data_IF_594760275809
#
_entry.id   IF_594760275809
#
_cell.length_a   1.000
_cell.length_b   1.000
_cell.length_c   1.000
_cell.angle_alpha   90.00
_cell.angle_beta   90.00
_cell.angle_gamma   90.00
#
_symmetry.space_group_name_H-M   'P 1'
#
loop_
_entity.id
_entity.type
_entity.pdbx_description
1 polymer ?
#
# COMPACT_ATOMS: atom_id res chain seq x y z
N UNK A 1 12.62 -15.90 -2.50
CA UNK A 1 14.12 -14.99 -1.66
C UNK A 1 13.56 -14.64 -0.74
N UNK A 2 14.62 -14.23 0.68
CA UNK A 2 14.05 -14.19 2.00
C UNK A 2 13.39 -12.92 2.27
N UNK A 3 12.36 -13.17 2.93
CA UNK A 3 11.27 -11.99 3.02
C UNK A 3 11.92 -10.44 3.82
N UNK A 4 12.72 -9.78 3.62
CA UNK A 4 13.10 -8.36 4.10
C UNK A 4 11.94 -7.45 4.66
N UNK A 5 12.65 -6.53 5.79
CA UNK A 5 11.27 -5.95 5.59
C UNK A 5 11.69 -4.13 5.94
N UNK A 6 10.69 -3.56 5.31
CA UNK A 6 11.12 -2.63 5.18
C UNK A 6 10.88 -1.28 5.76
N UNK A 7 12.04 -0.64 6.76
CA UNK A 7 11.91 0.23 7.85
C UNK A 7 11.14 1.22 7.94
N UNK A 8 10.82 1.72 9.26
CA UNK A 8 9.45 2.81 9.55
C UNK A 8 10.08 4.26 8.41
N UNK A 9 11.60 4.64 8.66
CA UNK A 9 11.46 5.58 8.55
C UNK A 9 12.38 6.00 7.03
N UNK A 10 12.14 4.65 6.31
CA UNK A 10 12.85 4.51 4.57
C UNK A 10 11.27 4.03 3.84
N UNK A 11 11.71 3.84 2.50
CA UNK A 11 11.10 4.11 1.08
C UNK A 11 11.81 3.73 0.31
N UNK A 12 11.90 2.28 -0.44
CA UNK A 12 12.65 1.95 -1.29
C UNK A 12 11.71 2.34 -2.96
N UNK A 13 12.64 1.59 -3.87
CA UNK A 13 11.54 2.35 -5.11
C UNK A 13 10.72 1.38 -5.25
N UNK A 14 9.61 1.71 -6.39
CA UNK A 14 8.30 1.15 -6.16
C UNK A 14 7.66 0.93 -5.38
N UNK A 15 7.80 1.29 -4.01
CA UNK A 15 6.80 0.79 -3.18
C UNK A 15 6.19 2.21 -2.56
N UNK A 16 5.85 3.25 -2.92
CA UNK A 16 4.70 4.37 -2.53
C UNK A 16 3.84 3.94 -2.73
N UNK A 17 3.41 3.76 -4.22
CA UNK A 17 1.84 3.67 -4.33
C UNK A 17 1.67 2.30 -3.85
N UNK A 18 2.27 0.75 -4.06
CA UNK A 18 2.03 -0.23 -3.21
C UNK A 18 1.59 -0.10 -1.34
N UNK A 19 2.49 0.97 -0.94
CA UNK A 19 2.32 0.77 0.51
C UNK A 19 0.73 1.57 0.96
N UNK A 20 0.66 3.08 -0.02
CA UNK A 20 -0.80 3.58 0.26
C UNK A 20 -1.71 2.57 -0.10
N UNK A 21 -1.97 1.92 -1.19
CA UNK A 21 -2.70 1.27 -1.32
C UNK A 21 -2.92 -0.20 -0.26
N UNK A 22 -1.77 -0.51 0.47
CA UNK A 22 -1.95 -1.60 1.31
C UNK A 22 -2.55 -1.08 2.76
N UNK A 23 -2.33 0.34 2.64
CA UNK A 23 -2.35 1.11 3.79
C UNK A 23 -4.41 1.22 3.33
N UNK A 24 -4.70 1.75 2.73
CA UNK A 24 -5.79 2.05 2.06
C UNK A 24 -6.88 0.32 2.77
N UNK A 25 -5.90 -0.44 1.86
CA UNK A 25 -6.72 -1.57 2.59
C UNK A 25 -6.17 -2.02 4.25
N UNK A 26 -5.48 -1.86 4.59
CA UNK A 26 -5.32 -2.02 6.20
C UNK A 26 -6.49 -2.91 6.53
N UNK A 27 -6.49 -3.95 7.56
CA UNK A 27 -7.43 -4.80 8.36
C UNK A 27 -8.55 -4.98 7.65
N UNK A 28 -8.42 -5.14 6.38
CA UNK A 28 -9.49 -5.95 5.04
C UNK A 28 -9.65 -7.43 5.36
N UNK A 29 -10.70 -7.81 5.82
CA UNK A 29 -10.72 -9.36 5.71
C UNK A 29 -10.35 -10.49 4.79
N UNK A 30 -9.59 -11.08 5.26
CA UNK A 30 -8.36 -12.21 4.06
C UNK A 30 -9.88 -12.95 3.38
N UNK A 31 -11.03 -13.59 4.17
CA UNK A 31 -12.19 -14.06 3.48
C UNK A 31 -12.95 -12.99 2.25
N UNK A 32 -12.83 -11.77 2.68
CA UNK A 32 -13.50 -11.16 1.67
C UNK A 32 -12.35 -10.76 0.76
N UNK A 33 -11.01 -10.24 0.59
CA UNK A 33 -10.32 -10.71 0.12
C UNK A 33 -10.22 -11.66 -0.98
N UNK A 34 -9.97 -12.92 -0.28
CA UNK A 34 -9.86 -14.08 -1.62
C UNK A 34 -11.06 -14.56 -1.97
N UNK A 35 -12.43 -14.20 -1.17
CA UNK A 35 -13.72 -14.63 -2.13
C UNK A 35 -14.72 -13.65 -2.58
N UNK A 36 -14.88 -12.53 -2.19
CA UNK A 36 -15.86 -12.00 -2.20
C UNK A 36 -15.09 -10.65 -2.95
N UNK A 37 -13.95 -10.28 -3.10
CA UNK A 37 -13.44 -8.96 -3.32
C UNK A 37 -13.28 -8.60 -4.96
N UNK A 38 -13.30 -9.89 -5.71
CA UNK A 38 -13.59 -10.24 -6.59
C UNK A 38 -12.38 -9.27 -7.84
N UNK A 39 -12.93 -8.80 -8.25
CA UNK A 39 -11.42 -7.94 -9.53
C UNK A 39 -10.52 -7.40 -8.64
N UNK A 40 -10.95 -6.28 -7.46
CA UNK A 40 -10.18 -5.10 -6.74
C UNK A 40 -9.55 -6.41 -5.75
N UNK A 41 -9.70 -7.49 -5.32
CA UNK A 41 -8.59 -8.22 -4.53
C UNK A 41 -7.53 -8.63 -5.23
N UNK A 42 -7.96 -9.31 -6.84
CA UNK A 42 -6.81 -9.84 -7.73
C UNK A 42 -5.88 -8.88 -8.52
N UNK A 43 -6.70 -7.55 -8.55
CA UNK A 43 -5.73 -6.39 -8.61
C UNK A 43 -4.69 -6.24 -7.65
N UNK A 44 -5.05 -5.56 -6.70
CA UNK A 44 -4.35 -5.42 -5.51
C UNK A 44 -3.64 -6.39 -5.06
N UNK A 45 -3.60 -7.81 -4.95
CA UNK A 45 -2.77 -8.56 -4.42
C UNK A 45 -1.94 -9.16 -5.69
N UNK A 46 -2.08 -9.01 -7.37
CA UNK A 46 -1.03 -8.72 -8.16
C UNK A 46 -0.15 -7.54 -8.58
N UNK A 47 -0.21 -5.92 -7.89
CA UNK A 47 0.23 -5.32 -7.42
C UNK A 47 0.93 -5.15 -6.13
N UNK A 48 0.62 -5.73 -5.54
CA UNK A 48 1.34 -5.73 -4.13
C UNK A 48 2.42 -6.23 -4.12
N UNK A 49 2.48 -7.87 -5.27
CA UNK A 49 3.15 -9.25 -5.11
C UNK A 49 4.19 -8.00 -5.95
N UNK A 50 5.31 -7.96 -5.23
CA UNK A 50 6.28 -7.09 -5.64
C UNK A 50 7.50 -7.88 -7.06
N UNK A 51 7.36 -7.75 -8.12
CA UNK A 51 8.18 -8.30 -9.59
C UNK A 51 9.76 -8.40 -8.87
N UNK A 52 10.18 -9.54 -10.18
CA UNK A 52 11.45 -9.68 -9.79
C UNK A 52 12.52 -8.94 -10.25
N UNK A 53 13.14 -8.39 -9.36
CA UNK A 53 14.35 -8.09 -9.37
C UNK A 53 13.62 -6.63 -7.82
N UNK A 54 12.83 -6.65 -7.69
CA UNK A 54 12.70 -5.44 -6.10
C UNK A 54 12.83 -5.98 -4.72
N UNK A 55 13.06 -4.97 -4.05
CA UNK A 55 13.22 -5.46 -2.42
C UNK A 55 12.07 -5.39 -1.78
N UNK A 56 11.24 -6.71 -1.72
CA UNK A 56 10.50 -7.32 -1.16
C UNK A 56 9.44 -6.47 -1.18
N UNK A 57 8.24 -7.62 -1.51
CA UNK A 57 7.12 -7.43 -1.62
C UNK A 57 6.43 -7.24 0.29
N UNK A 58 5.46 -6.04 0.05
CA UNK A 58 4.82 -5.75 0.79
C UNK A 58 3.52 -6.08 0.95
N UNK A 59 3.92 -7.32 2.54
CA UNK A 59 2.69 -7.77 2.42
C UNK A 59 1.35 -7.88 3.52
N UNK A 60 -0.14 -7.86 2.76
CA UNK A 60 -1.15 -7.43 2.98
C UNK A 60 -1.40 -7.99 5.20
N UNK A 61 -1.32 -7.35 5.73
CA UNK A 61 -2.14 -7.71 7.46
C UNK A 61 -3.54 -8.19 7.17
N UNK A 62 -4.16 -8.89 7.01
CA UNK A 62 -5.72 -8.97 7.07
C UNK A 62 -6.07 -9.01 8.94
N UNK A 63 -7.57 -8.30 9.06
CA UNK A 63 -7.96 -8.35 10.31
C UNK A 63 -9.50 -8.69 9.96
N UNK A 64 -10.99 -8.64 10.23
CA UNK A 64 -12.20 -9.17 10.10
C UNK A 64 -13.09 -8.15 9.39
N UNK A 65 -11.89 -7.12 9.23
CA UNK A 65 -13.21 -5.73 9.01
C UNK A 65 -13.85 -6.00 7.53
N UNK A 66 -14.94 -5.58 6.64
CA UNK A 66 -15.35 -5.83 5.36
C UNK A 66 -15.18 -4.28 5.24
N UNK A 67 -15.18 -3.62 3.90
CA UNK A 67 -15.30 -2.52 3.32
C UNK A 67 -17.04 -2.21 3.35
N UNK A 68 -17.46 -1.15 4.08
CA UNK A 68 -18.70 -0.71 4.34
C UNK A 68 -19.49 -0.63 3.13
N UNK A 69 -20.94 -1.40 3.29
CA UNK A 69 -21.57 -1.60 1.92
C UNK A 69 -21.33 -2.75 0.88
N UNK A 70 -20.18 -3.77 1.02
CA UNK A 70 -19.50 -4.00 0.16
C UNK A 70 -19.84 -5.77 0.50
N UNK A 71 -20.23 -6.51 1.79
CA UNK A 71 -20.58 -7.52 1.95
C UNK A 71 -20.93 -8.45 1.13
N UNK A 72 -21.69 -8.18 -0.10
CA UNK A 72 -21.74 -8.77 -0.98
C UNK A 72 -20.78 -8.94 -2.54
N UNK A 73 -19.75 -7.72 -2.00
CA UNK A 73 -18.75 -7.48 -3.53
C UNK A 73 -18.64 -5.86 -3.56
N UNK A 74 -17.53 -5.71 -4.26
CA UNK A 74 -17.47 -4.91 -4.94
C UNK A 74 -18.82 -3.61 -6.00
N UNK A 75 -18.48 -2.89 -5.99
CA UNK A 75 -19.54 -1.77 -7.06
C UNK A 75 -18.70 -1.79 -8.21
N UNK A 76 -19.09 -1.37 -9.16
CA UNK A 76 -18.42 -0.82 -10.59
C UNK A 76 -17.01 0.31 -10.74
N UNK A 77 -18.07 1.01 -9.29
CA UNK A 77 -16.90 2.58 -9.26
C UNK A 77 -15.27 1.85 -8.51
N UNK A 78 -15.78 0.93 -7.64
CA UNK A 78 -14.62 0.26 -6.76
C UNK A 78 -13.24 -0.45 -7.64
N UNK A 79 -14.50 -1.41 -9.02
CA UNK A 79 -13.43 -1.75 -9.86
C UNK A 79 -12.70 -1.08 -11.06
N UNK A 80 -13.47 -0.05 -10.85
CA UNK A 80 -12.74 1.32 -12.07
C UNK A 80 -11.55 1.95 -11.37
N UNK A 81 -11.76 2.49 -10.48
CA UNK A 81 -10.71 3.24 -9.63
C UNK A 81 -9.21 2.12 -9.18
N UNK A 82 -9.80 0.74 -9.33
CA UNK A 82 -9.12 -0.24 -8.66
C UNK A 82 -8.12 -0.36 -10.18
N UNK A 83 -8.51 -0.61 -11.14
CA UNK A 83 -8.01 -0.87 -12.46
C UNK A 83 -6.98 0.44 -13.02
N UNK A 84 -8.30 1.65 -12.64
CA UNK A 84 -7.16 2.90 -13.15
C UNK A 84 -6.00 2.88 -12.08
N UNK A 85 -5.87 3.18 -10.95
CA UNK A 85 -4.77 3.67 -10.18
C UNK A 85 -3.68 2.34 -10.68
N UNK A 86 -4.24 1.34 -10.07
CA UNK A 86 -3.06 0.08 -10.44
C UNK A 86 -2.27 0.27 -11.98
N UNK A 87 -3.04 0.27 -12.85
CA UNK A 87 -2.29 0.45 -14.54
C UNK A 87 -1.73 1.91 -14.32
N UNK A 88 -2.11 3.10 -13.52
CA UNK A 88 -1.19 4.64 -13.57
C UNK A 88 0.66 4.26 -12.72
N UNK A 89 -0.03 3.70 -11.49
CA UNK A 89 1.30 3.61 -10.78
C UNK A 89 1.86 2.38 -11.65
N UNK A 90 1.79 1.30 -12.08
CA UNK A 90 2.63 0.18 -12.84
C UNK A 90 3.43 1.24 -13.89
N UNK A 91 2.98 1.73 -14.27
CA UNK A 91 3.66 2.60 -15.85
C UNK A 91 4.58 3.88 -14.99
N UNK A 92 4.24 4.43 -13.44
CA UNK A 92 5.60 4.94 -12.66
C UNK A 92 6.59 3.50 -11.98
N UNK A 93 6.81 2.53 -12.08
CA UNK A 93 7.79 1.43 -11.87
C UNK A 93 9.24 1.39 -12.66
N UNK A 94 10.20 2.12 -11.45
CA UNK A 94 11.35 1.71 -12.47
C UNK A 94 11.46 -0.07 -12.65
N UNK A 95 11.97 -0.17 -13.96
CA UNK A 95 12.47 -2.00 -13.95
C UNK A 95 13.84 -2.06 -14.71
N UNK A 96 14.44 -3.21 -14.72
CA UNK A 96 16.06 -3.33 -15.03
C UNK A 96 16.87 -2.54 -14.58
N UNK A 97 17.83 -2.21 -15.53
CA UNK A 97 19.14 -1.08 -15.27
C UNK A 97 18.46 0.21 -14.77
N UNK A 98 17.14 0.79 -15.30
CA UNK A 98 16.52 1.93 -14.28
C UNK A 98 16.46 1.97 -13.15
N UNK A 99 16.09 0.74 -12.25
CA UNK A 99 15.77 0.23 -11.53
C UNK A 99 16.82 0.11 -10.37
N UNK A 100 18.50 -0.43 -10.91
CA UNK A 100 19.29 -1.18 -10.69
C UNK A 100 20.43 0.37 -10.08
N UNK A 101 20.47 1.40 -11.34
CA UNK A 101 21.44 2.20 -11.85
C UNK A 101 20.24 3.29 -10.53
N UNK A 102 19.09 3.89 -10.49
CA UNK A 102 18.51 5.00 -9.98
C UNK A 102 19.54 5.34 -8.42
N UNK A 103 19.57 6.60 -8.35
CA UNK A 103 19.80 7.39 -6.95
C UNK A 103 18.59 7.85 -6.04
N UNK A 104 18.92 8.14 -5.23
CA UNK A 104 18.15 8.20 -4.08
C UNK A 104 16.96 9.70 -4.81
N UNK A 105 17.74 10.43 -5.11
CA UNK A 105 16.48 11.79 -5.76
C UNK A 105 15.98 11.11 -6.73
N UNK A 106 16.27 9.90 -7.55
CA UNK A 106 15.46 9.35 -8.63
C UNK A 106 14.65 8.91 -8.16
N UNK A 107 14.50 7.61 -6.58
CA UNK A 107 13.50 7.68 -5.97
C UNK A 107 12.52 8.45 -5.24
N UNK A 108 13.11 9.68 -4.98
CA UNK A 108 12.25 10.54 -3.95
C UNK A 108 11.11 10.96 -5.46
N UNK A 109 11.93 11.65 -6.56
CA UNK A 109 10.88 12.31 -7.06
C UNK A 109 10.09 10.68 -8.02
N UNK A 110 10.36 9.62 -7.94
CA UNK A 110 8.98 8.45 -8.22
C UNK A 110 8.15 8.44 -6.86
N UNK A 111 8.59 8.47 -5.83
CA UNK A 111 7.69 8.79 -4.32
C UNK A 111 6.60 10.08 -4.74
N UNK A 112 7.06 11.02 -5.47
CA UNK A 112 6.04 12.24 -5.21
C UNK A 112 5.10 11.84 -6.61
N UNK A 113 5.64 11.56 -7.72
CA UNK A 113 4.82 11.39 -8.63
C UNK A 113 3.65 10.23 -8.35
N UNK A 114 4.44 9.10 -7.69
CA UNK A 114 3.26 8.20 -7.37
C UNK A 114 2.76 8.64 -6.14
N UNK A 115 2.42 9.71 -5.53
CA UNK A 115 1.70 10.51 -4.45
C UNK A 115 0.70 11.15 -4.92
N UNK A 116 1.19 12.12 -6.14
CA UNK A 116 0.80 13.00 -6.95
C UNK A 116 -0.56 12.09 -7.64
N UNK A 117 -0.37 11.08 -8.16
CA UNK A 117 -1.48 9.99 -9.01
C UNK A 117 -2.25 9.85 -8.16
N UNK A 118 -1.39 9.25 -6.56
CA UNK A 118 -2.74 8.80 -5.88
C UNK A 118 -3.72 9.76 -5.07
N UNK A 119 -3.20 10.69 -5.22
CA UNK A 119 -3.85 11.86 -4.74
C UNK A 119 -5.16 12.09 -5.88
N UNK A 120 -4.76 12.33 -6.47
CA UNK A 120 -5.88 13.25 -7.76
C UNK A 120 -6.64 11.60 -7.75
N UNK A 121 -6.73 10.10 -8.16
CA UNK A 121 -7.52 9.03 -8.25
C UNK A 121 -8.26 8.43 -7.33
N UNK A 122 -7.83 8.85 -5.80
CA UNK A 122 -8.63 9.11 -4.37
C UNK A 122 -9.65 9.78 -4.21
N UNK A 123 -8.89 11.37 -4.60
CA UNK A 123 -10.20 12.42 -4.55
C UNK A 123 -11.69 12.27 -5.91
N UNK A 124 -10.92 11.89 -7.11
CA UNK A 124 -12.24 11.65 -8.40
C UNK A 124 -12.69 10.44 -7.64
N UNK A 125 -12.33 9.46 -7.24
CA UNK A 125 -12.79 8.22 -6.43
C UNK A 125 -14.01 8.88 -5.34
N UNK A 126 -13.26 9.66 -4.37
CA UNK A 126 -14.58 9.52 -3.65
C UNK A 126 -15.85 10.55 -4.26
N UNK A 127 -15.70 11.74 -5.04
CA UNK A 127 -16.39 12.51 -5.87
C UNK A 127 -17.42 11.45 -6.90
N UNK A 128 -16.78 10.12 -7.27
CA UNK A 128 -17.34 9.44 -8.14
C UNK A 128 -18.77 8.20 -6.66
N UNK A 129 -17.83 8.21 -5.63
CA UNK A 129 -18.93 7.27 -4.43
C UNK A 129 -20.08 8.36 -4.67
N UNK A 130 -19.56 9.51 -3.92
CA UNK A 130 -20.65 11.00 -3.25
C UNK A 130 -21.89 10.99 -4.29
N UNK A 131 -21.24 11.20 -5.65
CA UNK A 131 -22.45 10.82 -6.22
C UNK A 131 -23.16 9.95 -6.63
N UNK A 132 -23.01 8.46 -6.35
CA UNK A 132 -23.52 7.24 -6.27
C UNK A 132 -24.11 7.36 -5.02
N UNK A 133 -23.62 8.06 -4.06
CA UNK A 133 -24.60 7.77 -2.70
C UNK A 133 -23.90 6.87 -1.95
N UNK A 134 -22.64 6.36 -2.22
CA UNK A 134 -22.34 5.32 -1.08
C UNK A 134 -20.85 5.31 -0.75
N UNK A 135 -20.07 5.24 0.17
CA UNK A 135 -19.23 5.33 1.22
C UNK A 135 -18.18 4.97 0.09
N UNK A 136 -16.55 5.62 0.03
CA UNK A 136 -15.44 4.54 -0.23
C UNK A 136 -15.46 3.66 0.36
N UNK A 137 -14.78 2.35 -0.42
CA UNK A 137 -14.71 0.93 -0.05
C UNK A 137 -12.79 1.45 0.85
N UNK A 138 -12.37 2.05 1.25
CA UNK A 138 -11.48 2.21 2.34
C UNK A 138 -11.69 1.67 3.80
N UNK A 139 -10.61 0.97 4.43
CA UNK A 139 -10.56 0.41 5.57
C UNK A 139 -9.96 1.52 6.43
N UNK A 140 -8.28 1.96 5.52
CA UNK A 140 -7.69 2.90 6.49
C UNK A 140 -7.81 4.57 5.69
N UNK A 141 -7.11 5.43 6.52
CA UNK A 141 -7.62 6.86 5.93
C UNK A 141 -6.00 7.03 5.56
N UNK A 142 -6.61 7.33 4.03
CA UNK A 142 -5.44 7.77 2.64
C UNK A 142 -4.58 9.10 3.75
N UNK A 143 -5.05 9.96 3.90
CA UNK A 143 -4.58 11.10 4.27
C UNK A 143 -3.38 11.09 5.09
N UNK A 144 -3.70 10.09 6.28
CA UNK A 144 -2.63 9.20 7.53
C UNK A 144 -1.30 9.41 6.36
N UNK A 145 -2.07 7.83 5.50
CA UNK A 145 -0.68 7.37 5.07
C UNK A 145 0.10 7.68 3.80
N UNK A 146 -0.49 8.42 3.02
CA UNK A 146 0.04 9.40 2.30
C UNK A 146 1.20 10.31 2.69
N UNK A 147 0.73 10.91 4.39
CA UNK A 147 1.40 11.57 4.74
C UNK A 147 2.98 11.14 5.86
N UNK A 148 2.47 9.65 5.92
CA UNK A 148 3.47 8.65 6.41
C UNK A 148 4.23 8.25 5.22
N UNK A 149 4.21 8.22 3.95
CA UNK A 149 4.95 7.91 3.09
C UNK A 149 5.70 8.98 2.84
N UNK A 150 5.12 10.00 2.84
CA UNK A 150 6.14 11.41 1.68
C UNK A 150 6.95 11.38 3.20
N UNK A 151 7.02 11.30 4.26
CA UNK A 151 8.11 11.38 5.19
C UNK A 151 8.98 10.54 5.78
N UNK A 152 8.80 9.53 4.35
CA UNK A 152 9.96 8.37 4.74
C UNK A 152 11.35 8.89 3.88
N UNK A 153 12.58 8.59 4.34
CA UNK A 153 13.88 8.77 3.47
C UNK A 153 13.85 7.81 2.11
N UNK A 154 13.86 8.31 1.28
CA UNK A 154 14.27 7.53 -0.19
C UNK A 154 15.71 7.29 -0.37
N UNK A 155 15.58 5.56 -0.56
CA UNK A 155 16.77 4.99 -0.53
C UNK A 155 16.89 3.95 -2.01
N UNK A 156 18.39 4.05 -2.34
CA UNK A 156 18.45 3.31 -3.41
C UNK A 156 18.20 1.85 -3.38
N UNK A 157 17.81 0.95 -4.78
CA UNK A 157 17.69 -0.08 -4.61
C UNK A 157 18.57 -1.02 -4.11
N UNK A 158 20.12 -0.79 -4.13
CA UNK A 158 21.06 -1.85 -3.53
C UNK A 158 20.87 -2.11 -2.18
N UNK A 159 20.70 -0.62 -1.66
CA UNK A 159 20.13 -0.12 -0.08
C UNK A 159 19.13 -0.81 0.88
N UNK A 160 17.74 -0.97 -0.62
CA UNK A 160 17.00 -1.67 -0.13
C UNK A 160 17.04 -3.65 -0.03
N UNK A 161 18.10 -3.94 -0.73
CA UNK A 161 18.50 -5.47 -0.83
C UNK A 161 18.83 -5.73 0.78
N UNK A 162 19.74 -4.85 1.43
CA UNK A 162 20.41 -4.59 3.03
C UNK A 162 19.34 -4.89 4.14
N UNK A 163 18.06 -4.77 3.68
CA UNK A 163 16.93 -4.48 4.83
C UNK A 163 16.85 -5.77 5.30
N UNK A 164 16.57 -5.60 6.48
CA UNK A 164 16.67 -6.90 7.74
C UNK A 164 16.19 -7.78 6.56
N UNK A 165 16.69 -9.39 6.88
CA UNK A 165 16.58 -10.77 6.55
C UNK A 165 15.81 -11.30 7.89
N UNK A 166 14.69 -11.59 7.70
CA UNK A 166 14.07 -12.62 9.11
C UNK A 166 15.24 -13.51 9.90
N UNK A 167 15.14 -12.56 11.29
CA UNK A 167 16.12 -13.69 12.10
C UNK A 167 15.94 -12.36 13.63
N UNK A 168 15.65 -10.91 13.54
CA UNK A 168 15.55 -10.16 15.00
C UNK A 168 13.73 -10.00 15.31
N UNK A 169 13.89 -9.36 16.51
CA UNK A 169 11.99 -9.17 16.64
C UNK A 169 11.02 -8.38 15.58
N UNK A 170 10.25 -8.85 15.30
CA UNK A 170 9.50 -7.96 14.15
C UNK A 170 9.36 -6.40 14.45
N UNK A 171 9.77 -5.03 13.55
CA UNK A 171 9.46 -4.21 13.91
C UNK A 171 7.84 -3.74 12.90
N UNK A 172 7.03 -3.23 13.91
CA UNK A 172 5.95 -2.33 13.58
C UNK A 172 6.05 -1.52 12.53
N UNK A 173 5.63 -1.94 11.37
CA UNK A 173 5.52 -1.04 10.22
C UNK A 173 4.68 0.04 10.27
N UNK A 174 3.75 0.69 11.16
CA UNK A 174 2.94 1.75 11.37
C UNK A 174 3.51 1.87 13.21
N UNK A 175 4.68 2.18 13.76
CA UNK A 175 4.82 2.57 14.88
C UNK A 175 5.15 3.89 14.44
N UNK A 176 4.68 4.64 15.87
CA UNK A 176 4.56 6.41 15.46
C UNK A 176 3.42 6.66 14.99
N UNK A 177 2.76 6.20 14.37
CA UNK A 177 1.16 6.42 14.29
C UNK A 177 0.34 7.15 15.17
N UNK A 178 -0.69 7.74 14.94
CA UNK A 178 -1.42 8.40 16.02
C UNK A 178 -2.80 6.81 16.24
N UNK A 179 -2.49 5.95 15.73
CA UNK A 179 -3.16 4.97 15.98
C UNK A 179 -2.16 4.09 17.11
N UNK A 180 -1.40 4.49 17.65
CA UNK A 180 -0.49 4.52 19.11
C UNK A 180 -1.23 5.27 20.37
N UNK A 181 -2.71 6.13 19.84
CA UNK A 181 -2.65 6.84 21.60
C UNK A 181 -3.61 5.92 21.67
N UNK A 182 -3.45 5.60 23.52
CA UNK A 182 -4.12 4.95 24.30
C UNK A 182 -6.29 5.60 23.99
N UNK A 183 -7.37 4.51 23.72
CA UNK A 183 -8.19 4.45 22.82
C UNK A 183 -8.54 4.19 21.75
N UNK A 184 -7.30 3.93 20.43
CA UNK A 184 -7.62 3.80 18.87
C UNK A 184 -8.16 2.51 18.99
N UNK A 185 -8.25 1.42 19.61
CA UNK A 185 -8.48 -0.09 19.37
C UNK A 185 -7.73 -0.73 18.54
N UNK A 186 -6.69 -0.38 18.38
CA UNK A 186 -5.50 -0.57 17.15
C UNK A 186 -4.61 -1.79 18.58
N UNK A 187 -4.47 -3.04 18.05
CA UNK A 187 -3.66 -3.87 18.90
C UNK A 187 -2.60 -3.99 18.04
N UNK A 188 -1.49 -4.02 18.44
CA UNK A 188 0.05 -5.00 17.44
C UNK A 188 -0.18 -5.84 17.54
N UNK A 189 0.08 -6.80 16.75
CA UNK A 189 0.23 -7.94 16.31
C UNK A 189 0.88 -8.53 17.24
N UNK A 190 0.35 -9.41 18.10
CA UNK A 190 0.89 -10.31 18.43
C UNK A 190 1.14 -11.85 17.90
N UNK A 191 2.64 -12.48 18.08
CA UNK A 191 2.99 -13.28 16.70
C UNK A 191 3.20 -14.73 17.89
N UNK A 192 2.37 -15.47 17.03
CA UNK A 192 2.71 -17.56 17.81
C UNK A 192 3.74 -17.81 16.78
#
# INVERSE_FOLDING_TARGET
MPNRIQPEYEIGPNNAGKMILRGCFMNVSRDWMDNTSGQVGSLLGRYLDNRQGEATAITLNYSDSVPLGREEGPLKVDIDFMASVVFRLRALEKRGADLTQARSEDIADQVDEQVMVLQQAIGDYIEQCAEQEVEPMFTGVPAVIIKNVLGRTAVTHNHSMNWEVRGQPAVDMFAGMTIHQPNSGYEPPTMK
#
